data_IF_812364694652
#
_entry.id   IF_812364694652
#
_cell.length_a   1.000
_cell.length_b   1.000
_cell.length_c   1.000
_cell.angle_alpha   90.00
_cell.angle_beta   90.00
_cell.angle_gamma   90.00
#
_symmetry.space_group_name_H-M   'P 1'
#
loop_
_entity.id
_entity.type
_entity.pdbx_description
1 polymer ?
#
# COMPACT_ATOMS: atom_id res chain seq x y z
N UNK A 1 24.55 23.21 -6.07
CA UNK A 1 24.04 22.18 -5.21
C UNK A 1 25.08 22.23 -4.21
N UNK A 2 25.07 22.29 -2.98
CA UNK A 2 26.05 22.18 -2.07
C UNK A 2 25.75 20.65 -1.25
N UNK A 3 26.56 19.65 -0.76
CA UNK A 3 26.37 18.30 0.01
C UNK A 3 24.93 18.47 0.68
N UNK A 4 24.88 19.47 1.66
CA UNK A 4 24.30 19.34 2.44
C UNK A 4 22.64 19.48 2.01
N UNK A 5 22.50 20.19 1.12
CA UNK A 5 21.04 20.63 -0.06
C UNK A 5 21.16 19.10 -0.56
N UNK A 6 21.72 18.68 -1.14
CA UNK A 6 21.56 17.11 -1.50
C UNK A 6 20.95 16.15 -0.43
N UNK A 7 21.84 15.86 0.40
CA UNK A 7 21.12 15.28 1.28
C UNK A 7 19.93 15.41 2.21
N UNK A 8 19.96 16.64 2.30
CA UNK A 8 18.50 17.24 2.92
C UNK A 8 17.35 17.10 1.76
N UNK A 9 17.24 16.93 0.28
CA UNK A 9 16.79 16.71 -0.53
C UNK A 9 16.10 15.33 -0.48
N UNK A 10 17.74 14.06 -0.46
CA UNK A 10 17.23 12.93 -0.50
C UNK A 10 16.58 12.46 0.27
N UNK A 11 16.77 13.14 2.07
CA UNK A 11 15.73 12.85 3.25
C UNK A 11 14.23 12.94 3.24
N UNK A 12 14.25 14.27 2.69
CA UNK A 12 12.83 14.23 2.54
C UNK A 12 12.35 13.63 1.07
N UNK A 13 13.02 12.89 0.05
CA UNK A 13 12.30 12.54 -1.25
C UNK A 13 11.91 11.04 -0.51
N UNK A 14 13.20 10.30 0.01
CA UNK A 14 12.66 9.08 0.94
C UNK A 14 11.60 9.19 1.67
N UNK A 15 11.09 10.52 2.65
CA UNK A 15 10.27 10.44 3.29
C UNK A 15 9.17 10.60 2.90
N UNK A 16 8.80 11.17 1.72
CA UNK A 16 7.87 10.86 0.37
C UNK A 16 7.38 9.81 0.43
N UNK A 17 8.22 9.41 -0.24
CA UNK A 17 8.44 7.72 -0.82
C UNK A 17 7.90 6.29 0.14
N UNK A 18 8.75 6.75 1.33
CA UNK A 18 8.65 5.53 1.84
C UNK A 18 7.06 5.70 2.80
N UNK A 19 6.31 7.32 3.02
CA UNK A 19 4.93 7.24 3.32
C UNK A 19 4.17 6.88 2.78
N UNK A 20 4.39 7.30 0.93
CA UNK A 20 3.38 7.41 0.03
C UNK A 20 2.94 5.48 -0.02
N UNK A 21 4.07 4.76 0.03
CA UNK A 21 4.22 3.11 -0.14
C UNK A 21 3.08 3.01 0.63
N UNK A 22 3.71 3.62 2.23
CA UNK A 22 3.23 2.93 3.47
C UNK A 22 1.53 3.24 3.45
N UNK A 23 1.31 4.71 2.80
CA UNK A 23 -0.55 5.11 2.60
C UNK A 23 -1.11 3.93 1.80
N UNK A 24 -0.12 4.04 0.38
CA UNK A 24 -0.62 3.01 -0.87
C UNK A 24 -1.25 1.48 -0.37
N UNK A 25 -0.07 1.15 0.67
CA UNK A 25 -0.22 -0.32 0.84
C UNK A 25 -1.79 -0.32 1.82
N UNK A 26 -1.98 0.64 2.59
CA UNK A 26 -3.28 0.97 3.32
C UNK A 26 -4.06 0.87 2.52
N UNK A 27 -4.06 1.71 1.37
CA UNK A 27 -5.43 1.93 0.40
C UNK A 27 -5.75 0.33 -0.31
N UNK A 28 -4.67 0.13 -0.77
CA UNK A 28 -5.17 -1.29 -0.88
C UNK A 28 -5.46 -2.48 -0.20
N UNK A 29 -5.36 -2.27 1.01
CA UNK A 29 -5.20 -3.18 1.82
C UNK A 29 -6.79 -3.13 2.45
N UNK A 30 -7.42 -2.18 1.96
CA UNK A 30 -8.75 -1.63 2.69
C UNK A 30 -9.74 -2.04 1.64
N UNK A 31 -9.48 -1.64 -0.12
CA UNK A 31 -10.36 -2.34 -1.60
C UNK A 31 -10.10 -3.54 -1.74
N UNK A 32 -8.96 -4.42 -0.94
CA UNK A 32 -8.76 -5.96 -0.88
C UNK A 32 -10.16 -6.10 0.16
N UNK A 33 -10.41 -5.89 1.55
CA UNK A 33 -11.17 -6.00 2.37
C UNK A 33 -12.61 -6.00 2.16
N UNK A 34 -12.66 -4.62 1.12
CA UNK A 34 -14.01 -4.21 0.56
C UNK A 34 -14.58 -5.12 -0.09
N UNK A 35 -13.99 -5.86 -1.24
CA UNK A 35 -14.31 -6.69 -2.18
C UNK A 35 -14.04 -8.42 -1.86
N UNK A 36 -13.37 -8.68 -0.49
CA UNK A 36 -13.31 -10.25 -0.52
C UNK A 36 -14.37 -10.12 0.62
N UNK A 37 -14.66 -9.76 1.72
CA UNK A 37 -15.92 -9.63 2.38
C UNK A 37 -16.75 -9.95 1.96
N UNK A 38 -17.26 -8.96 1.14
CA UNK A 38 -19.20 -9.81 0.56
C UNK A 38 -18.61 -11.18 -0.38
N UNK A 39 -17.74 -11.39 -1.05
CA UNK A 39 -17.47 -12.50 -1.63
C UNK A 39 -17.77 -13.45 -0.90
N UNK A 40 -17.14 -13.66 -0.07
CA UNK A 40 -17.11 -14.30 1.05
C UNK A 40 -18.01 -15.16 1.99
N UNK A 41 -18.69 -13.98 2.19
CA UNK A 41 -20.18 -14.36 2.63
C UNK A 41 -21.25 -14.69 1.59
N UNK A 42 -21.51 -14.17 0.22
CA UNK A 42 -21.80 -14.48 -0.56
C UNK A 42 -21.69 -16.27 -0.88
N UNK A 43 -20.29 -16.22 -0.50
CA UNK A 43 -20.04 -17.52 -1.44
C UNK A 43 -20.38 -18.44 -0.22
N UNK A 44 -20.14 -18.43 1.20
CA UNK A 44 -20.78 -19.16 2.16
C UNK A 44 -21.78 -19.42 2.19
N UNK A 45 -23.00 -18.72 1.81
CA UNK A 45 -24.47 -18.73 1.65
C UNK A 45 -24.49 -19.76 0.50
N UNK A 46 -24.31 -19.42 -0.84
CA UNK A 46 -24.26 -20.41 -1.84
C UNK A 46 -23.42 -21.78 -1.75
N UNK A 47 -23.23 -22.22 -0.40
CA UNK A 47 -22.60 -23.85 -0.13
C UNK A 47 -23.19 -24.53 -0.79
N UNK A 48 -22.90 -25.66 -1.50
CA UNK A 48 -23.41 -26.37 -2.57
C UNK A 48 -24.88 -27.19 -1.92
N UNK A 49 -24.82 -27.28 -0.23
CA UNK A 49 -25.72 -27.87 0.32
C UNK A 49 -27.32 -26.99 0.15
N UNK A 50 -27.01 -25.57 0.52
CA UNK A 50 -27.89 -24.68 0.91
C UNK A 50 -28.75 -24.13 -0.55
N UNK A 51 -27.33 -24.02 -1.86
CA UNK A 51 -27.85 -23.97 -3.20
C UNK A 51 -29.10 -24.97 -3.58
N UNK A 52 -28.15 -26.58 -3.43
CA UNK A 52 -29.37 -27.63 -3.76
C UNK A 52 -30.70 -27.43 -2.71
N UNK A 53 -31.00 -27.09 -1.50
CA UNK A 53 -31.89 -27.04 -0.78
C UNK A 53 -33.08 -26.08 -1.06
N UNK A 54 -32.63 -24.71 -1.53
CA UNK A 54 -33.06 -23.47 -2.07
C UNK A 54 -33.68 -23.42 -3.15
N UNK A 55 -32.44 -24.12 -3.83
CA UNK A 55 -33.25 -24.15 -5.57
C UNK A 55 -34.38 -24.43 -5.90
N UNK A 56 -34.38 -26.04 -4.74
CA UNK A 56 -36.11 -26.50 -5.14
C UNK A 56 -36.97 -25.61 -4.25
N UNK A 57 -37.38 -24.96 -3.31
CA UNK A 57 -37.66 -23.87 -2.61
C UNK A 57 -39.08 -23.84 -3.85
N UNK A 58 -40.24 -23.82 -3.08
CA UNK A 58 -41.60 -23.16 -3.95
C UNK A 58 -41.63 -22.01 -3.79
N UNK A 59 -41.00 -20.94 -3.26
CA UNK A 59 -40.74 -19.73 -3.10
C UNK A 59 -40.32 -19.10 -4.06
N UNK A 60 -41.16 -18.15 -4.96
CA UNK A 60 -40.02 -17.90 -6.51
C UNK A 60 -39.13 -17.06 -5.67
N UNK A 61 -39.48 -16.16 -5.34
CA UNK A 61 -38.61 -15.29 -4.84
C UNK A 61 -37.29 -15.46 -4.75
N UNK A 62 -37.01 -16.88 -3.65
CA UNK A 62 -35.94 -17.60 -3.21
C UNK A 62 -35.42 -17.98 -4.53
N UNK A 63 -35.96 -18.61 -5.27
CA UNK A 63 -35.04 -18.98 -6.52
C UNK A 63 -34.17 -17.68 -7.09
N UNK A 64 -35.10 -16.34 -7.44
CA UNK A 64 -34.26 -15.20 -8.17
C UNK A 64 -33.11 -15.03 -7.54
N UNK A 65 -33.14 -15.29 -6.11
CA UNK A 65 -32.29 -14.47 -5.23
C UNK A 65 -30.94 -15.22 -5.39
N UNK A 66 -31.03 -16.70 -5.53
CA UNK A 66 -30.30 -17.57 -5.35
C UNK A 66 -29.65 -17.76 -6.95
N UNK A 67 -30.40 -17.25 -7.81
CA UNK A 67 -30.00 -16.98 -9.27
C UNK A 67 -28.70 -15.72 -9.11
N UNK A 68 -28.87 -14.21 -8.67
CA UNK A 68 -28.64 -13.03 -8.74
C UNK A 68 -27.42 -13.36 -7.75
N UNK A 69 -27.44 -14.41 -7.08
CA UNK A 69 -26.42 -14.53 -6.25
C UNK A 69 -25.60 -15.04 -6.31
N UNK A 70 -25.41 -16.09 -7.12
CA UNK A 70 -24.17 -16.55 -7.78
C UNK A 70 -23.98 -16.23 -9.24
N UNK A 71 -24.88 -15.27 -9.96
CA UNK A 71 -24.25 -14.33 -10.75
C UNK A 71 -22.65 -13.29 -10.14
N UNK A 72 -23.27 -12.58 -9.12
CA UNK A 72 -22.90 -11.67 -8.01
C UNK A 72 -21.43 -12.53 -7.35
N UNK A 73 -21.56 -13.87 -7.02
CA UNK A 73 -20.10 -14.60 -7.05
C UNK A 73 -19.28 -14.40 -7.79
N UNK A 74 -19.88 -14.80 -8.70
CA UNK A 74 -18.51 -15.08 -10.29
C UNK A 74 -18.26 -13.53 -10.49
N UNK A 75 -18.88 -12.70 -10.32
CA UNK A 75 -18.55 -10.83 -10.65
C UNK A 75 -17.07 -10.92 -9.83
N UNK A 76 -17.92 -11.14 -8.81
CA UNK A 76 -16.85 -10.58 -7.24
C UNK A 76 -15.76 -10.93 -7.42
N UNK A 77 -15.49 -12.76 -7.81
CA UNK A 77 -14.13 -13.52 -7.71
C UNK A 77 -13.31 -13.04 -9.09
N UNK A 78 -13.96 -12.94 -10.59
CA UNK A 78 -13.49 -12.48 -11.31
C UNK A 78 -12.82 -11.12 -11.01
N UNK A 79 -13.64 -10.38 -10.40
CA UNK A 79 -12.77 -8.88 -9.94
C UNK A 79 -11.89 -9.10 -8.90
N UNK A 80 -11.87 -10.23 -8.40
CA UNK A 80 -10.53 -10.09 -7.28
C UNK A 80 -9.20 -10.69 -7.78
N UNK A 81 -9.43 -11.57 -8.74
CA UNK A 81 -8.62 -11.91 -9.87
C UNK A 81 -8.07 -10.95 -10.79
N UNK A 82 -8.55 -10.03 -11.13
CA UNK A 82 -8.35 -9.65 -12.15
C UNK A 82 -7.51 -7.84 -11.30
N UNK A 83 -7.94 -7.52 -10.57
CA UNK A 83 -7.67 -6.19 -9.63
C UNK A 83 -6.22 -6.25 -8.35
N UNK A 84 -6.49 -7.56 -7.95
CA UNK A 84 -5.46 -8.30 -7.16
C UNK A 84 -4.66 -7.30 -6.12
N UNK A 85 -5.90 -6.69 -5.61
CA UNK A 85 -5.80 -5.25 -4.44
C UNK A 85 -4.66 -6.30 -2.84
N UNK A 86 -4.50 -7.22 -2.78
CA UNK A 86 -3.95 -8.45 -2.05
C UNK A 86 -2.46 -8.39 -1.89
N UNK A 87 -2.00 -8.46 -3.58
CA UNK A 87 -0.94 -8.24 -3.94
C UNK A 87 -0.21 -6.99 -3.95
N UNK A 88 -1.01 -5.99 -4.39
CA UNK A 88 -0.74 -4.92 -4.64
C UNK A 88 -0.36 -4.04 -3.58
N UNK A 89 -1.39 -4.57 -1.80
CA UNK A 89 -1.10 -4.02 -1.01
C UNK A 89 0.26 -4.22 -0.50
N UNK A 90 0.87 -5.74 -0.52
CA UNK A 90 2.01 -6.30 -0.35
C UNK A 90 3.18 -5.68 -0.52
N UNK A 91 2.85 -5.69 -2.14
CA UNK A 91 3.76 -4.98 -3.17
C UNK A 91 4.66 -3.23 -2.11
N UNK A 92 3.33 -2.97 -2.55
CA UNK A 92 3.54 -1.49 -1.52
C UNK A 92 4.04 -1.36 -0.42
N UNK A 93 3.85 -2.23 0.22
CA UNK A 93 4.62 -2.69 2.51
C UNK A 93 6.04 -3.01 2.32
N UNK A 94 6.18 -3.88 1.34
CA UNK A 94 7.54 -4.27 0.83
C UNK A 94 8.50 -3.39 0.97
N UNK A 95 8.23 -2.61 -0.50
CA UNK A 95 8.61 -1.32 -0.91
C UNK A 95 8.89 -0.24 0.40
N UNK A 96 8.33 0.20 1.22
CA UNK A 96 7.83 0.66 2.75
C UNK A 96 8.79 0.67 3.33
N UNK A 97 8.95 -0.72 3.64
CA UNK A 97 9.74 -1.09 4.31
C UNK A 97 11.63 -1.29 4.09
N UNK A 98 11.45 -1.30 2.74
CA UNK A 98 12.84 -1.41 1.75
C UNK A 98 13.30 -0.14 1.74
N UNK A 99 12.85 0.73 1.52
CA UNK A 99 13.13 2.48 2.03
C UNK A 99 12.51 3.40 2.97
N UNK A 100 12.01 2.58 3.96
CA UNK A 100 12.35 2.89 5.87
C UNK A 100 13.37 2.46 6.10
N UNK A 101 14.05 1.58 5.84
CA UNK A 101 15.79 0.90 5.95
C UNK A 101 16.88 1.90 5.70
N UNK A 102 16.76 2.51 4.16
CA UNK A 102 17.64 3.62 3.55
C UNK A 102 17.40 4.82 4.24
N UNK A 103 16.29 5.27 4.88
CA UNK A 103 15.75 6.38 5.38
C UNK A 103 16.37 6.62 6.78
N UNK A 104 16.42 5.26 7.60
CA UNK A 104 17.12 5.47 8.62
C UNK A 104 18.61 5.23 8.52
N UNK A 105 18.89 4.51 7.72
CA UNK A 105 20.38 4.32 7.15
C UNK A 105 20.76 6.27 7.21
N UNK A 106 19.81 6.32 6.24
CA UNK A 106 20.60 7.72 6.08
C UNK A 106 20.33 8.67 7.36
N UNK A 107 19.31 9.05 8.14
CA UNK A 107 19.01 9.46 9.14
C UNK A 107 20.25 9.44 10.17
N UNK A 108 20.51 8.18 10.35
CA UNK A 108 22.03 7.78 11.43
C UNK A 108 23.15 8.85 10.80
N UNK A 109 23.33 8.53 9.47
CA UNK A 109 24.67 8.80 8.50
C UNK A 109 24.42 10.56 9.06
N UNK A 110 23.64 11.37 9.01
CA UNK A 110 23.41 12.35 9.29
C UNK A 110 23.67 13.18 10.80
N UNK A 111 23.48 11.80 12.05
CA UNK A 111 23.56 12.17 13.28
C UNK A 111 25.26 11.84 13.28
N UNK A 112 26.16 11.02 13.04
CA UNK A 112 27.51 10.73 13.41
C UNK A 112 28.47 11.24 12.54
N UNK A 113 28.39 12.23 11.69
CA UNK A 113 29.46 12.92 10.84
C UNK A 113 30.27 12.22 9.80
N UNK A 114 30.35 10.98 9.77
CA UNK A 114 31.51 10.20 8.99
C UNK A 114 30.39 9.86 7.84
N UNK A 115 30.75 10.83 6.67
CA UNK A 115 30.22 11.03 5.63
C UNK A 115 31.13 10.91 4.58
N UNK A 116 32.43 9.82 4.20
CA UNK A 116 32.75 10.07 3.49
C UNK A 116 31.84 9.48 2.07
N UNK A 117 32.80 9.48 1.34
CA UNK A 117 31.83 9.51 -0.39
C UNK A 117 31.50 8.16 -0.24
N UNK A 118 32.48 7.01 -0.24
CA UNK A 118 32.17 5.46 -0.38
C UNK A 118 30.96 5.26 0.90
N UNK A 119 30.20 6.11 1.67
CA UNK A 119 29.23 5.62 2.37
C UNK A 119 27.85 6.34 2.05
N UNK A 120 28.25 7.33 1.17
CA UNK A 120 27.21 8.28 0.38
C UNK A 120 26.75 7.47 -1.00
N UNK A 121 27.66 5.92 -1.43
CA UNK A 121 27.69 5.26 -2.61
C UNK A 121 26.52 4.64 -2.59
N UNK A 122 26.90 3.79 -1.39
CA UNK A 122 26.48 2.33 -0.82
C UNK A 122 25.08 3.40 -0.74
N UNK A 123 24.36 4.14 0.37
CA UNK A 123 23.40 4.58 0.66
C UNK A 123 22.37 4.71 -0.92
N UNK A 124 23.24 5.19 -2.18
CA UNK A 124 22.66 5.59 -3.31
C UNK A 124 22.16 4.33 -3.87
N UNK A 125 23.47 3.83 -4.13
CA UNK A 125 22.88 2.20 -4.68
C UNK A 125 21.99 1.41 -3.78
N UNK A 126 21.93 1.30 -2.52
CA UNK A 126 20.41 0.61 -1.78
C UNK A 126 19.00 1.75 -2.18
N UNK A 127 19.28 3.07 -2.09
CA UNK A 127 17.98 3.61 -2.75
C UNK A 127 17.50 3.40 -4.48
N UNK A 128 18.41 3.26 -5.01
CA UNK A 128 18.31 2.73 -6.39
C UNK A 128 17.62 1.46 -6.33
N UNK A 129 18.36 0.32 -5.84
CA UNK A 129 17.70 -1.07 -5.87
C UNK A 129 16.29 -0.75 -4.93
N UNK A 130 16.06 -0.30 -4.15
CA UNK A 130 14.55 0.08 -3.42
C UNK A 130 13.45 0.34 -4.34
N UNK A 131 14.06 1.52 -5.32
CA UNK A 131 12.93 1.90 -5.95
C UNK A 131 12.36 1.19 -7.26
N UNK A 132 14.03 1.06 -8.11
CA UNK A 132 13.49 -0.06 -8.99
C UNK A 132 12.89 -1.36 -8.45
N UNK A 133 12.33 -1.61 -7.46
CA UNK A 133 11.64 -2.89 -7.41
C UNK A 133 10.08 -2.26 -6.53
N UNK A 134 9.96 -0.93 -6.61
CA UNK A 134 8.52 -0.18 -6.37
C UNK A 134 7.56 -0.32 -7.17
N UNK A 135 6.68 -0.77 -6.54
CA UNK A 135 5.34 -0.02 -7.67
C UNK A 135 5.37 0.75 -7.67
N UNK A 136 4.37 1.72 -9.04
CA UNK A 136 4.06 2.93 -8.87
C UNK A 136 3.03 3.22 -7.98
N UNK A 137 3.43 4.41 -7.24
CA UNK A 137 2.51 5.40 -6.65
C UNK A 137 1.04 6.02 -7.12
N UNK A 138 -0.04 6.13 -6.74
CA UNK A 138 -1.03 6.67 -7.26
C UNK A 138 -0.68 8.58 -6.58
N UNK A 139 -0.90 8.78 -7.39
CA UNK A 139 -0.47 10.34 -7.37
C UNK A 139 -1.30 10.92 -6.64
N UNK A 140 -2.69 10.98 -6.66
CA UNK A 140 -3.71 11.20 -5.27
C UNK A 140 -2.95 10.96 -3.71
N UNK A 141 -1.99 9.95 -3.88
CA UNK A 141 -1.62 9.57 -2.13
C UNK A 141 -0.04 10.01 -2.15
N UNK A 142 0.53 9.85 -3.01
CA UNK A 142 2.03 10.76 -3.94
C UNK A 142 1.78 12.51 -3.11
N UNK A 143 0.73 13.48 -3.53
CA UNK A 143 0.79 14.73 -3.47
C UNK A 143 0.22 14.90 -2.19
N UNK A 144 -0.85 13.98 -1.59
CA UNK A 144 -1.04 14.18 0.22
C UNK A 144 -0.05 14.24 0.71
N UNK A 145 1.32 13.05 0.43
CA UNK A 145 1.93 12.82 1.70
C UNK A 145 2.88 13.97 1.24
N UNK A 146 3.49 14.32 -0.06
CA UNK A 146 4.26 15.61 -0.15
C UNK A 146 4.22 16.47 0.26
N UNK A 147 2.77 17.05 0.03
CA UNK A 147 2.10 18.10 1.07
C UNK A 147 2.58 17.82 2.72
N UNK A 148 2.04 16.87 3.15
CA UNK A 148 2.36 16.33 4.42
C UNK A 148 3.45 16.89 5.00
N UNK A 149 4.50 16.17 3.96
CA UNK A 149 6.19 16.06 4.66
C UNK A 149 6.54 17.36 4.53
N UNK A 150 5.98 18.77 3.44
CA UNK A 150 6.61 20.05 3.57
C UNK A 150 5.91 20.33 4.86
N UNK A 151 4.57 20.77 4.87
CA UNK A 151 3.85 21.24 6.02
C UNK A 151 4.83 20.87 7.68
N UNK A 152 5.58 19.64 7.65
CA UNK A 152 5.98 18.85 8.60
C UNK A 152 7.82 19.77 8.42
N UNK A 153 8.09 19.44 7.90
CA UNK A 153 9.48 20.14 7.35
C UNK A 153 9.61 22.02 8.13
N UNK A 154 8.17 22.71 7.24
CA UNK A 154 8.25 23.87 7.86
C UNK A 154 7.53 24.41 9.34
N UNK A 155 7.58 23.27 10.81
CA UNK A 155 7.19 23.39 11.54
C UNK A 155 8.33 23.41 12.81
N UNK A 156 8.61 24.13 13.57
CA UNK A 156 10.50 23.73 14.44
C UNK A 156 10.02 22.62 14.82
N UNK A 157 11.30 22.15 15.57
CA UNK A 157 11.16 20.69 16.09
C UNK A 157 9.92 21.11 17.37
N UNK A 158 9.26 20.13 17.62
CA UNK A 158 8.48 20.47 18.87
C UNK A 158 9.42 20.13 19.88
N UNK A 159 9.61 21.19 20.55
CA UNK A 159 9.92 21.27 22.24
C UNK A 159 9.77 20.16 22.96
N UNK A 160 11.09 19.16 23.08
CA UNK A 160 10.19 18.20 24.61
C UNK A 160 10.39 18.72 25.38
N UNK A 161 9.02 18.36 25.76
CA UNK A 161 8.29 18.97 27.46
C UNK A 161 9.13 17.87 28.30
#
# INVERSE_FOLDING_TARGET
MTPDMLVDQWRRGLRIAHRAHYEAAKYYYRMHLVLSLPAVLIAALLSTTVFAQLQDSTVAWVRVAMAVLSVLTVVLSSLQAALRFAERSERHKTAAVQLGEVRRELEQQLVFEHRDEAVIERLRKKWDAADRQAPTIPSRIYDRVAAMVAELGDKPPRAAK
#
